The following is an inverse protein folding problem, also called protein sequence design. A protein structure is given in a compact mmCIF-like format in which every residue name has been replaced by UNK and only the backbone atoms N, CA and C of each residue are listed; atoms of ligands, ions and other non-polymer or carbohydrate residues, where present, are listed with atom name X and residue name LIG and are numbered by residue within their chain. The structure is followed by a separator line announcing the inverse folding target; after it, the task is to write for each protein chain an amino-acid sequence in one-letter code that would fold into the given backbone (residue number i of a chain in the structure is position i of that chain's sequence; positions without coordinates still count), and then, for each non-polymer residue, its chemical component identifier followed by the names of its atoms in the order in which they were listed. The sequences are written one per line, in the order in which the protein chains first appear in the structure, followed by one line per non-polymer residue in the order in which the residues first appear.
data_IF_707326180363
#
_entry.id   IF_707326180363
#
_cell.length_a   1.000
_cell.length_b   1.000
_cell.length_c   1.000
_cell.angle_alpha   90.00
_cell.angle_beta   90.00
_cell.angle_gamma   90.00
#
_symmetry.space_group_name_H-M   'P 1'
#
loop_
_entity.id
_entity.type
_entity.pdbx_description
1 polymer ?
#
# COMPACT_ATOMS: atom_id res chain seq x y z
N UNK A 1 -0.06 4.01 -3.34
CA UNK A 1 -0.14 2.70 -3.71
C UNK A 1 -0.71 2.02 -4.52
N UNK A 2 -1.72 2.10 -4.73
CA UNK A 2 -2.75 1.75 -5.99
C UNK A 2 -3.46 2.70 -7.62
N UNK A 3 -3.13 3.68 -7.26
CA UNK A 3 -2.77 4.72 -8.25
C UNK A 3 -1.34 3.96 -9.34
N UNK A 4 -1.49 2.64 -9.95
CA UNK A 4 -0.66 1.83 -10.92
C UNK A 4 -0.05 3.41 -11.81
N UNK A 5 -0.64 3.81 -12.60
CA UNK A 5 -0.59 4.76 -13.70
C UNK A 5 0.86 5.63 -13.49
N UNK A 6 0.71 6.27 -12.19
CA UNK A 6 1.87 7.14 -12.35
C UNK A 6 3.28 6.13 -11.85
N UNK A 7 3.55 4.60 -12.18
CA UNK A 7 4.59 3.76 -11.98
C UNK A 7 5.38 4.28 -12.98
N UNK A 8 6.79 4.13 -12.75
CA UNK A 8 7.72 3.93 -14.20
C UNK A 8 8.20 2.35 -14.60
N UNK A 9 8.03 1.33 -13.87
CA UNK A 9 7.66 0.12 -14.44
C UNK A 9 7.32 -0.68 -12.92
N UNK A 10 7.05 -2.09 -13.27
CA UNK A 10 6.81 -3.11 -11.76
C UNK A 10 7.41 -3.17 -10.93
N UNK A 11 8.98 -2.74 -10.90
CA UNK A 11 9.80 -2.40 -9.78
C UNK A 11 9.89 -0.60 -8.53
N UNK A 12 8.83 0.11 -9.65
CA UNK A 12 8.78 0.91 -9.14
C UNK A 12 7.33 0.98 -7.95
N UNK A 13 8.08 0.62 -6.88
CA UNK A 13 7.29 0.10 -6.15
C UNK A 13 6.97 1.51 -4.60
N UNK A 14 6.09 2.32 -4.69
CA UNK A 14 5.48 2.97 -4.21
C UNK A 14 4.50 2.56 -2.27
N UNK A 15 4.82 3.53 -1.72
CA UNK A 15 4.48 3.46 0.05
C UNK A 15 5.45 3.05 0.70
N UNK A 16 6.40 2.44 0.24
CA UNK A 16 7.46 1.75 1.08
C UNK A 16 8.10 2.66 2.57
N UNK A 17 8.23 4.15 2.14
CA UNK A 17 8.55 5.02 3.37
C UNK A 17 7.81 5.01 5.03
N UNK A 18 6.48 4.39 4.70
CA UNK A 18 5.20 4.15 5.44
C UNK A 18 5.39 2.67 6.02
N UNK A 19 5.96 1.52 5.58
CA UNK A 19 6.01 0.72 5.90
C UNK A 19 7.37 0.51 6.79
N UNK A 20 7.34 -0.64 7.82
CA UNK A 20 8.10 -0.73 8.91
C UNK A 20 9.76 -1.18 8.03
N UNK A 21 10.44 -0.50 8.77
CA UNK A 21 11.77 -1.55 8.13
C UNK A 21 12.27 -2.73 7.74
N UNK A 22 11.62 -3.44 8.63
CA UNK A 22 11.70 -5.13 8.79
C UNK A 22 11.16 -5.32 7.44
N UNK A 23 9.73 -5.16 7.58
CA UNK A 23 9.38 -5.50 6.18
C UNK A 23 9.33 -4.81 5.05
N UNK A 24 10.41 -4.35 4.41
CA UNK A 24 10.29 -3.22 3.12
C UNK A 24 11.03 -4.49 2.30
N UNK A 25 11.61 -5.11 2.17
CA UNK A 25 12.30 -6.24 1.27
C UNK A 25 10.98 -7.17 0.55
N UNK A 26 10.34 -7.92 2.00
CA UNK A 26 9.02 -8.60 1.91
C UNK A 26 8.03 -7.82 1.08
N UNK A 27 8.11 -7.14 1.89
CA UNK A 27 6.47 -5.73 0.80
C UNK A 27 7.13 -5.54 -0.99
N UNK A 28 8.34 -5.30 -0.43
CA UNK A 28 8.39 -5.11 -2.19
C UNK A 28 8.81 -6.47 -3.15
N UNK A 29 8.99 -7.68 -2.90
CA UNK A 29 9.21 -8.42 -3.55
C UNK A 29 7.20 -9.28 -3.41
N UNK A 30 6.79 -8.86 -2.31
CA UNK A 30 5.19 -9.34 -2.77
C UNK A 30 4.39 -8.52 -3.73
N UNK A 31 4.72 -7.16 -3.37
CA UNK A 31 3.88 -6.15 -4.53
C UNK A 31 4.64 -6.17 -5.87
N UNK A 32 5.89 -6.39 -6.12
CA UNK A 32 5.87 -7.02 -7.70
C UNK A 32 5.99 -8.04 -7.86
N UNK A 33 5.78 -9.08 -7.27
CA UNK A 33 4.67 -10.50 -7.74
C UNK A 33 3.79 -10.53 -8.02
N UNK A 34 2.97 -9.57 -7.03
CA UNK A 34 1.20 -9.66 -7.16
C UNK A 34 1.17 -8.10 -7.84
N UNK A 35 0.33 -7.34 -7.27
CA UNK A 35 -0.33 -5.84 -7.50
C UNK A 35 0.73 -5.00 -8.69
N UNK A 36 1.93 -5.45 -9.05
CA UNK A 36 2.83 -4.47 -9.69
C UNK A 36 3.35 -5.41 -10.99
N UNK A 37 3.23 -6.88 -11.01
CA UNK A 37 3.94 -7.85 -11.86
C UNK A 37 3.60 -7.75 -13.28
N UNK A 38 2.52 -7.01 -13.52
CA UNK A 38 2.14 -6.69 -14.64
C UNK A 38 1.85 -5.47 -15.41
N UNK A 39 2.52 -4.38 -14.63
CA UNK A 39 3.11 -3.10 -14.89
C UNK A 39 4.01 -2.82 -15.77
N UNK A 40 3.98 -2.64 -17.07
CA UNK A 40 4.82 -2.18 -18.01
C UNK A 40 5.83 -1.09 -17.78
N UNK A 41 7.44 -1.13 -18.28
CA UNK A 41 7.96 0.00 -18.20
C UNK A 41 7.51 1.12 -19.23
N UNK A 42 7.41 2.18 -18.70
CA UNK A 42 7.01 3.59 -19.10
C UNK A 42 8.72 4.73 -19.07
N UNK A 43 9.42 4.14 -19.12
CA UNK A 43 10.67 4.63 -18.71
C UNK A 43 11.14 5.35 -19.94
N UNK A 44 10.32 5.24 -21.09
CA UNK A 44 10.49 6.15 -22.58
C UNK A 44 9.35 7.06 -22.70
N UNK A 45 8.28 7.26 -22.00
CA UNK A 45 6.86 7.74 -22.17
C UNK A 45 5.87 7.09 -22.89
N UNK A 46 6.42 6.42 -23.45
CA UNK A 46 5.24 5.25 -24.57
C UNK A 46 4.23 4.48 -24.35
N UNK A 47 4.13 4.25 -22.99
CA UNK A 47 2.98 2.90 -22.52
C UNK A 47 1.73 3.66 -23.11
N UNK A 48 1.27 2.43 -23.42
CA UNK A 48 -0.21 2.59 -23.62
C UNK A 48 -0.88 1.49 -23.21
N UNK A 49 -0.64 0.79 -22.07
CA UNK A 49 -1.49 -0.28 -20.65
C UNK A 49 -2.76 0.69 -20.51
N UNK A 50 -3.41 0.32 -19.50
CA UNK A 50 -4.67 0.64 -19.13
C UNK A 50 -4.44 0.30 -17.68
N UNK A 51 -3.95 1.27 -16.80
CA UNK A 51 -3.85 0.48 -15.43
C UNK A 51 -4.77 1.80 -14.43
N UNK A 52 -5.12 1.38 -12.95
CA UNK A 52 -5.69 1.83 -12.31
C UNK A 52 -5.59 3.40 -11.81
N UNK A 53 -6.28 3.69 -11.71
CA UNK A 53 -6.38 5.37 -11.00
C UNK A 53 -7.27 5.55 -9.85
N UNK A 54 -6.83 5.66 -8.64
CA UNK A 54 -7.57 5.73 -7.39
C UNK A 54 -7.32 7.35 -7.71
N UNK A 55 -9.12 7.75 -7.74
CA UNK A 55 -10.18 8.90 -7.64
C UNK A 55 -10.05 9.75 -6.08
N UNK A 56 -10.91 8.88 -5.39
CA UNK A 56 -10.89 9.05 -3.63
C UNK A 56 -10.39 7.89 -2.78
N UNK A 57 -10.35 8.24 -1.75
CA UNK A 57 -9.64 7.32 -0.49
C UNK A 57 -11.20 7.65 1.10
N UNK A 58 -11.46 6.63 1.24
CA UNK A 58 -12.21 6.97 2.23
C UNK A 58 -12.01 6.05 3.45
N UNK A 59 -11.18 6.03 4.93
CA UNK A 59 -11.15 5.75 6.15
C UNK A 59 -12.43 5.40 6.69
N UNK A 60 -12.95 4.32 6.30
CA UNK A 60 -14.36 3.64 6.88
C UNK A 60 -14.21 3.10 8.63
N UNK A 61 -12.85 2.90 9.03
CA UNK A 61 -13.18 2.67 10.83
C UNK A 61 -11.67 3.19 10.91
N UNK A 62 -11.46 3.79 12.18
CA UNK A 62 -10.27 3.86 12.65
C UNK A 62 -10.48 3.32 14.06
N UNK A 63 -9.61 2.79 14.63
CA UNK A 63 -9.60 1.93 16.13
C UNK A 63 -8.57 2.28 16.95
N UNK A 64 -8.47 2.64 18.08
CA UNK A 64 -7.16 3.63 18.69
C UNK A 64 -6.83 1.54 19.65
N UNK A 65 -5.69 1.34 19.53
CA UNK A 65 -5.62 -0.31 20.15
C UNK A 65 -3.72 -0.21 20.93
N UNK A 66 -3.66 -1.40 21.46
CA UNK A 66 -2.16 -1.88 21.55
C UNK A 66 -1.97 -3.07 20.69
N UNK A 67 -0.43 -2.96 20.20
CA UNK A 67 -0.68 -4.27 19.02
C UNK A 67 1.39 -4.45 19.50
N UNK A 68 1.19 -5.86 19.21
CA UNK A 68 2.40 -6.44 20.04
C UNK A 68 3.08 -6.84 18.55
N UNK A 69 4.50 -6.18 18.54
CA UNK A 69 5.17 -6.41 17.22
C UNK A 69 6.64 -6.74 17.81
N UNK A 70 7.40 -7.80 17.51
CA UNK A 70 8.70 -8.58 17.75
C UNK A 70 9.04 -8.38 18.96
N UNK A 71 7.85 -9.15 20.17
CA UNK A 71 8.23 -8.32 21.21
C UNK A 71 7.94 -7.16 21.72
N UNK A 72 7.56 -6.22 21.47
CA UNK A 72 7.19 -5.05 22.00
C UNK A 72 5.85 -4.63 21.33
N UNK A 73 5.23 -3.46 22.79
CA UNK A 73 3.87 -3.69 22.77
C UNK A 73 3.98 -1.29 22.37
N UNK A 74 2.89 -1.78 21.19
CA UNK A 74 3.31 -0.32 20.36
C UNK A 74 1.78 0.36 21.24
N UNK A 75 1.57 1.71 21.04
CA UNK A 75 0.43 2.35 20.37
C UNK A 75 0.21 1.80 19.00
N UNK A 76 -1.60 1.55 18.90
CA UNK A 76 -1.36 0.72 17.30
C UNK A 76 -2.94 1.97 16.64
N UNK A 77 -3.19 1.64 15.71
CA UNK A 77 -4.36 2.11 15.06
C UNK A 77 -4.55 0.82 14.27
N UNK A 78 -5.73 -0.18 14.04
CA UNK A 78 -6.31 -0.40 13.05
C UNK A 78 -7.48 0.42 12.33
N UNK A 79 -7.26 0.26 10.72
CA UNK A 79 -7.73 1.26 10.11
C UNK A 79 -8.36 0.39 9.39
N UNK A 80 -9.66 0.38 8.90
CA UNK A 80 -10.07 0.43 7.37
C UNK A 80 -10.31 1.22 6.40
N UNK A 81 -10.15 1.39 4.93
CA UNK A 81 -9.92 2.01 4.25
C UNK A 81 -10.64 1.49 2.90
N UNK A 82 -11.35 1.99 2.12
CA UNK A 82 -11.90 1.70 0.95
C UNK A 82 -11.55 2.88 0.16
N UNK A 83 -11.74 3.06 -1.17
CA UNK A 83 -11.11 3.73 -2.61
C UNK A 83 -11.96 3.33 -3.74
N UNK A 84 -12.49 4.75 -4.43
CA UNK A 84 -12.98 4.27 -6.19
C UNK A 84 -11.54 4.75 -6.91
N UNK A 85 -11.94 3.45 -8.05
CA UNK A 85 -11.41 4.28 -9.52
C UNK A 85 -11.98 4.85 -10.61
N UNK A 86 -10.87 5.62 -11.04
CA UNK A 86 -11.78 6.33 -12.67
C UNK A 86 -12.20 4.98 -13.02
N UNK A 87 -11.88 4.12 -13.80
CA UNK A 87 -12.36 3.16 -14.25
C UNK A 87 -11.92 1.46 -13.34
N UNK A 88 -13.20 1.00 -13.61
CA UNK A 88 -13.19 -0.34 -12.67
C UNK A 88 -12.68 -0.99 -13.93
N UNK A 89 -11.42 -1.69 -13.32
CA UNK A 89 -10.58 -2.79 -13.77
C UNK A 89 -9.96 -3.88 -13.28
N UNK A 90 -11.05 -4.40 -12.13
CA UNK A 90 -10.67 -5.23 -11.07
C UNK A 90 -9.67 -5.58 -10.42
N UNK A 91 -9.50 -4.12 -9.64
CA UNK A 91 -8.65 -4.39 -8.68
C UNK A 91 -9.34 -4.11 -7.38
N UNK A 92 -8.84 -4.67 -6.37
CA UNK A 92 -9.33 -4.59 -4.62
C UNK A 92 -9.20 -3.17 -4.84
N UNK A 93 -10.21 -2.67 -4.15
CA UNK A 93 -10.92 -1.42 -3.53
C UNK A 93 -10.82 -1.41 -1.93
N UNK A 94 -10.36 -2.01 -1.54
CA UNK A 94 -10.31 -1.68 0.10
C UNK A 94 -9.51 -2.37 0.83
N UNK A 95 -8.97 -2.30 1.72
CA UNK A 95 -8.00 -2.61 2.73
C UNK A 95 -7.80 -2.19 4.34
N UNK A 96 -7.71 -3.68 5.18
CA UNK A 96 -7.27 -3.33 6.41
C UNK A 96 -5.91 -2.61 7.18
N UNK A 97 -5.92 -2.55 7.61
CA UNK A 97 -4.36 -1.83 7.99
C UNK A 97 -3.98 -2.05 9.60
N UNK A 98 -3.32 -2.69 10.14
CA UNK A 98 -2.53 -2.30 11.11
C UNK A 98 -1.16 -1.44 11.22
N UNK A 99 -1.02 -0.43 12.06
CA UNK A 99 0.03 0.51 12.39
C UNK A 99 0.02 1.04 14.01
N UNK A 100 1.58 0.51 13.65
CA UNK A 100 2.46 1.20 15.06
C UNK A 100 2.76 2.61 15.15
N UNK A 101 2.74 3.52 16.22
CA UNK A 101 3.53 4.28 16.64
C UNK A 101 4.61 3.85 17.01
N UNK A 102 5.46 4.41 16.48
CA UNK A 102 7.34 3.98 16.84
C UNK A 102 7.81 5.72 16.81
N UNK A 103 8.73 6.24 17.88
CA UNK A 103 8.69 7.89 18.27
C UNK A 103 7.38 8.72 17.73
N UNK A 104 7.30 9.13 16.32
CA UNK A 104 6.77 10.83 15.82
C UNK A 104 6.27 9.91 14.39
N UNK A 105 6.72 7.86 14.28
CA UNK A 105 6.21 7.95 12.96
C UNK A 105 4.73 6.72 12.58
N UNK A 106 4.11 6.57 11.93
CA UNK A 106 3.22 5.70 12.32
C UNK A 106 3.67 4.71 10.98
N UNK A 107 4.41 3.52 11.10
CA UNK A 107 4.47 2.65 10.52
C UNK A 107 3.20 1.28 10.58
N UNK A 108 3.47 1.14 9.14
CA UNK A 108 2.59 -0.35 8.69
C UNK A 108 3.32 -1.67 8.59
N UNK A 109 2.45 -2.35 9.72
CA UNK A 109 3.33 -3.60 10.19
C UNK A 109 2.04 -4.84 9.52
N UNK A 110 1.13 -4.44 8.85
CA UNK A 110 0.43 -5.70 8.40
C UNK A 110 -0.78 -5.06 7.53
N UNK A 111 -1.05 -5.39 6.68
CA UNK A 111 -2.16 -5.14 5.65
C UNK A 111 -3.07 -6.91 5.10
N UNK A 112 -4.12 -6.52 5.69
CA UNK A 112 -5.13 -7.68 5.32
C UNK A 112 -5.87 -7.00 4.32
#
# INVERSE_FOLDING_TARGET
LYTLDNKLASTDIGGTTFIHKDLIDNFKENMGAGLYKTVESNLDGKRTQELPIVTEVIIDNLFETKYKYKNEEYDAYLISASWSYEKDLGYQDSLQLTLIKNANILYIVKGE
#
